data_IF_428761667744
#
_entry.id   IF_428761667744
#
_cell.length_a   1.000
_cell.length_b   1.000
_cell.length_c   1.000
_cell.angle_alpha   90.00
_cell.angle_beta   90.00
_cell.angle_gamma   90.00
#
_symmetry.space_group_name_H-M   'P 1'
#
loop_
_entity.id
_entity.type
_entity.pdbx_description
1 polymer ?
#
# COMPACT_ATOMS: atom_id res chain seq x y z
N UNK A 1 -18.73 58.18 41.18
CA UNK A 1 -18.82 57.92 39.89
C UNK A 1 -17.56 56.58 40.03
N UNK A 2 -18.25 55.15 40.12
CA UNK A 2 -17.30 54.10 40.26
C UNK A 2 -17.31 53.19 39.04
N UNK A 3 -16.48 53.18 37.90
CA UNK A 3 -16.27 52.48 36.65
C UNK A 3 -15.89 50.80 37.45
N UNK A 4 -16.64 49.96 37.28
CA UNK A 4 -16.21 48.96 36.68
C UNK A 4 -15.76 48.27 35.65
N UNK A 5 -14.35 48.09 35.74
CA UNK A 5 -13.44 47.25 35.04
C UNK A 5 -14.58 45.81 34.73
N UNK A 6 -14.94 45.15 33.66
CA UNK A 6 -15.65 44.04 33.17
C UNK A 6 -14.22 43.40 32.40
N UNK A 7 -13.24 42.36 33.42
CA UNK A 7 -12.64 41.60 32.73
C UNK A 7 -13.41 40.46 32.09
N UNK A 8 -13.16 40.49 30.89
CA UNK A 8 -13.39 38.95 29.88
C UNK A 8 -12.76 38.46 29.90
N UNK A 9 -12.74 37.07 30.70
CA UNK A 9 -12.08 35.54 30.63
C UNK A 9 -12.64 35.29 29.24
N UNK A 10 -11.47 35.29 27.89
CA UNK A 10 -11.16 34.25 27.28
C UNK A 10 -11.02 33.10 27.66
N UNK A 11 -11.85 32.35 27.91
CA UNK A 11 -11.99 30.51 27.82
C UNK A 11 -10.89 30.57 26.58
N UNK A 12 -10.00 29.85 26.28
CA UNK A 12 -9.21 29.01 25.42
C UNK A 12 -9.48 27.72 25.88
N UNK A 13 -10.83 27.44 24.29
CA UNK A 13 -11.02 26.05 24.03
C UNK A 13 -9.73 25.58 23.99
N UNK A 14 -9.28 24.40 24.79
CA UNK A 14 -8.03 24.09 24.31
C UNK A 14 -8.89 22.47 23.44
N UNK A 15 -9.05 22.48 22.03
CA UNK A 15 -9.16 21.37 21.09
C UNK A 15 -8.06 20.17 21.41
N UNK A 16 -8.81 18.91 21.88
CA UNK A 16 -8.01 18.13 22.33
C UNK A 16 -7.59 17.63 21.35
N UNK A 17 -6.36 17.50 20.80
CA UNK A 17 -6.08 17.09 19.41
C UNK A 17 -6.48 15.68 19.45
N UNK A 18 -7.46 15.46 18.13
CA UNK A 18 -7.41 14.38 17.70
C UNK A 18 -6.18 13.44 17.74
N UNK A 19 -6.57 12.06 18.01
CA UNK A 19 -5.33 11.28 17.83
C UNK A 19 -5.17 11.12 16.07
N UNK A 20 -3.82 11.08 15.64
CA UNK A 20 -3.64 11.12 14.32
C UNK A 20 -4.28 10.15 13.40
N UNK A 21 -4.96 10.32 12.82
CA UNK A 21 -6.20 9.43 12.06
C UNK A 21 -5.77 9.33 10.59
N UNK A 22 -5.88 7.99 9.80
CA UNK A 22 -5.76 8.19 8.48
C UNK A 22 -7.16 6.85 8.16
N UNK A 23 -8.05 7.51 7.33
CA UNK A 23 -9.22 6.73 6.94
C UNK A 23 -9.57 7.08 5.24
N UNK A 24 -10.48 6.81 4.81
CA UNK A 24 -11.13 6.90 3.29
C UNK A 24 -12.09 7.39 3.22
N UNK A 25 -13.08 7.93 2.48
CA UNK A 25 -14.20 7.73 2.06
C UNK A 25 -14.68 7.42 0.47
N UNK A 26 -15.90 7.74 0.24
CA UNK A 26 -15.81 7.10 -1.63
C UNK A 26 -15.26 8.39 -2.87
N UNK A 27 -14.41 9.23 -1.85
CA UNK A 27 -14.17 9.99 -2.76
C UNK A 27 -12.70 10.68 -2.94
N UNK A 28 -12.22 10.37 -1.17
CA UNK A 28 -10.73 10.21 -1.33
C UNK A 28 -9.99 9.70 0.41
N UNK A 29 -8.65 9.40 0.40
CA UNK A 29 -8.00 9.57 1.61
C UNK A 29 -8.55 10.78 2.22
N UNK A 30 -8.51 10.77 3.23
CA UNK A 30 -8.09 11.91 4.61
C UNK A 30 -7.34 11.28 5.57
N UNK A 31 -6.24 12.52 5.64
CA UNK A 31 -5.57 12.23 7.35
C UNK A 31 -5.58 13.61 7.96
N UNK A 32 -5.65 13.24 8.83
CA UNK A 32 -5.51 13.74 10.56
C UNK A 32 -6.99 14.98 9.94
N UNK A 33 -8.02 14.62 9.59
CA UNK A 33 -9.35 15.06 9.20
C UNK A 33 -9.44 16.12 7.80
N UNK A 34 -8.03 15.80 7.03
CA UNK A 34 -8.03 17.04 5.92
C UNK A 34 -8.07 15.67 4.69
N UNK A 35 -8.70 15.65 3.42
CA UNK A 35 -9.10 15.45 2.49
C UNK A 35 -7.89 15.65 1.36
N UNK A 36 -6.66 14.60 1.12
CA UNK A 36 -5.63 14.36 0.28
C UNK A 36 -5.98 13.85 -0.92
N UNK A 37 -5.45 14.25 -2.20
CA UNK A 37 -5.18 13.54 -3.28
C UNK A 37 -3.99 13.24 -3.42
N UNK A 38 -3.18 11.72 -3.10
CA UNK A 38 -2.05 11.08 -3.09
C UNK A 38 -1.37 10.45 -4.07
N UNK A 39 0.06 11.62 -4.68
CA UNK A 39 0.82 11.72 -5.04
C UNK A 39 1.92 10.28 -4.77
N UNK A 40 1.53 9.08 -4.90
CA UNK A 40 2.46 7.75 -4.32
C UNK A 40 3.42 7.84 -5.06
N UNK A 41 5.12 7.61 -4.59
CA UNK A 41 6.00 7.48 -5.09
C UNK A 41 6.56 5.92 -4.96
N UNK A 42 6.95 5.07 -5.59
CA UNK A 42 7.32 3.62 -4.99
C UNK A 42 8.80 3.60 -5.42
N UNK A 43 9.75 3.14 -4.34
CA UNK A 43 11.06 3.31 -4.33
C UNK A 43 11.33 1.98 -2.96
N UNK A 44 12.12 0.63 -4.13
CA UNK A 44 12.53 -0.15 -2.76
C UNK A 44 13.79 -0.54 -2.00
N UNK A 45 13.44 0.42 -0.64
CA UNK A 45 14.82 0.38 -0.20
C UNK A 45 15.63 -0.50 -0.37
N UNK A 46 15.22 -2.23 -0.13
CA UNK A 46 16.52 -3.28 -0.26
C UNK A 46 17.06 -2.92 -1.52
N UNK A 47 16.35 -2.28 -2.38
CA UNK A 47 17.91 -2.62 -4.01
C UNK A 47 18.36 -1.47 -4.42
N UNK A 48 18.05 -0.36 -3.09
CA UNK A 48 19.13 0.91 -3.16
C UNK A 48 20.15 1.06 -1.75
N UNK A 49 21.13 1.18 -2.35
CA UNK A 49 21.90 1.55 -1.46
C UNK A 49 21.54 2.27 0.21
N UNK A 50 21.93 2.10 1.11
CA UNK A 50 21.62 3.01 2.13
C UNK A 50 22.19 4.38 2.26
N UNK A 51 23.20 4.16 1.56
CA UNK A 51 23.74 5.47 1.90
C UNK A 51 22.99 6.46 0.75
N UNK A 52 22.48 5.91 0.02
CA UNK A 52 21.91 6.46 -1.32
C UNK A 52 20.09 6.98 -0.80
N UNK A 53 20.01 6.08 0.28
CA UNK A 53 17.93 6.37 0.96
C UNK A 53 17.81 8.13 0.44
N UNK A 54 18.09 9.05 1.61
CA UNK A 54 18.03 9.91 1.87
C UNK A 54 17.95 10.95 0.24
N UNK A 55 18.83 10.81 -0.40
CA UNK A 55 18.89 11.59 -1.91
C UNK A 55 18.06 10.90 -2.57
N UNK A 56 17.50 10.00 -2.95
CA UNK A 56 16.30 9.38 -3.48
C UNK A 56 15.22 9.70 -2.98
N UNK A 57 14.91 9.80 -1.51
CA UNK A 57 13.39 10.33 -1.00
C UNK A 57 13.50 11.35 -1.08
N UNK A 58 14.54 12.72 -1.04
CA UNK A 58 14.68 13.89 -1.03
C UNK A 58 13.90 14.18 -3.00
N UNK A 59 14.68 13.45 -3.72
CA UNK A 59 14.25 13.73 -5.38
C UNK A 59 12.56 13.89 -5.70
N UNK A 60 12.55 12.28 -4.89
CA UNK A 60 10.82 12.10 -5.25
C UNK A 60 10.40 12.90 -4.53
N UNK A 61 10.69 13.76 -3.47
CA UNK A 61 9.88 14.32 -2.49
C UNK A 61 10.12 16.03 -3.53
N UNK A 62 11.18 16.18 -4.29
CA UNK A 62 10.93 17.48 -5.44
C UNK A 62 10.58 17.37 -6.44
N UNK A 63 9.97 15.95 -6.79
CA UNK A 63 9.38 15.57 -8.04
C UNK A 63 7.80 15.99 -8.00
N UNK A 64 7.47 16.35 -6.83
CA UNK A 64 5.92 16.11 -6.14
C UNK A 64 5.74 14.96 -6.00
N UNK A 65 6.12 13.73 -5.53
CA UNK A 65 5.99 12.24 -4.60
C UNK A 65 4.99 13.09 -3.39
N UNK A 66 3.94 12.54 -2.87
CA UNK A 66 3.52 13.53 -1.28
C UNK A 66 3.63 12.31 -0.42
N UNK A 67 3.93 10.93 -0.71
CA UNK A 67 3.21 9.29 -0.18
C UNK A 67 5.04 8.64 -0.72
N UNK A 68 5.35 8.02 0.06
CA UNK A 68 6.31 6.90 -0.41
C UNK A 68 5.78 5.38 -0.10
N UNK A 69 5.85 4.85 -1.33
CA UNK A 69 5.59 3.14 -1.09
C UNK A 69 6.97 2.35 -1.25
N UNK A 70 7.00 1.43 -0.50
CA UNK A 70 7.92 0.50 -0.39
C UNK A 70 7.62 -1.01 0.25
N UNK A 71 8.50 -2.21 -0.73
CA UNK A 71 8.24 -3.42 -0.40
C UNK A 71 8.54 -3.93 0.19
N UNK A 72 8.65 -4.53 1.41
CA UNK A 72 9.52 -5.45 2.39
C UNK A 72 9.32 -6.84 1.03
N UNK A 73 10.54 -7.35 0.76
CA UNK A 73 10.54 -8.64 -0.10
C UNK A 73 11.25 -9.48 0.73
N UNK A 74 10.00 -10.51 0.86
CA UNK A 74 10.79 -11.50 2.26
C UNK A 74 11.91 -12.51 1.66
N UNK A 75 12.32 -12.70 0.28
CA UNK A 75 13.38 -13.39 0.54
C UNK A 75 14.80 -12.48 0.75
N UNK A 76 14.56 -10.80 0.49
CA UNK A 76 15.57 -10.14 0.70
C UNK A 76 15.83 -10.15 2.38
N UNK A 77 14.90 -10.80 3.33
CA UNK A 77 15.09 -10.48 4.52
C UNK A 77 15.33 -11.65 5.27
N UNK A 78 14.65 -12.79 4.75
CA UNK A 78 14.69 -14.46 5.23
C UNK A 78 14.95 -15.36 4.30
N UNK A 79 16.52 -14.89 3.51
CA UNK A 79 16.84 -15.82 2.51
C UNK A 79 17.13 -17.20 3.21
N UNK A 80 17.03 -17.62 3.83
CA UNK A 80 17.33 -19.03 5.25
C UNK A 80 16.24 -18.70 5.93
N UNK A 81 15.66 -19.99 6.28
CA UNK A 81 14.30 -20.52 7.14
C UNK A 81 14.94 -19.68 8.40
N UNK A 82 14.02 -19.22 8.98
CA UNK A 82 14.35 -18.55 10.37
C UNK A 82 15.59 -17.39 10.75
N UNK A 83 16.29 -17.79 9.64
CA UNK A 83 17.32 -15.98 9.75
C UNK A 83 17.24 -15.22 8.95
N UNK A 84 16.63 -13.83 9.92
CA UNK A 84 15.89 -12.57 9.60
C UNK A 84 17.45 -11.54 9.72
N UNK A 85 17.57 -11.03 8.40
CA UNK A 85 18.27 -9.73 8.21
C UNK A 85 17.85 -8.42 7.99
N UNK A 86 18.26 -7.42 8.70
CA UNK A 86 17.68 -6.10 9.27
C UNK A 86 18.77 -5.34 8.97
N UNK A 87 19.89 -5.33 8.54
CA UNK A 87 21.28 -4.95 8.02
C UNK A 87 21.49 -4.12 7.04
N UNK A 88 22.22 -3.15 6.69
CA UNK A 88 22.88 -2.39 5.82
C UNK A 88 21.71 -1.98 4.78
N UNK A 89 21.37 -2.50 3.81
CA UNK A 89 20.43 -1.88 3.04
C UNK A 89 19.38 -2.71 3.01
N UNK A 90 19.02 -3.88 3.85
CA UNK A 90 17.96 -4.74 4.39
C UNK A 90 17.07 -3.70 5.98
N UNK A 91 18.06 -2.51 6.52
CA UNK A 91 17.15 -1.77 7.33
C UNK A 91 16.25 -1.14 7.34
N UNK A 92 14.82 -1.55 7.46
CA UNK A 92 14.05 -1.22 7.02
C UNK A 92 13.54 0.23 8.27
N UNK A 93 13.69 -0.28 9.01
CA UNK A 93 13.53 0.97 10.30
C UNK A 93 14.10 2.40 10.14
N UNK A 94 15.54 2.40 9.95
CA UNK A 94 16.12 3.22 9.27
C UNK A 94 15.85 4.24 8.42
N UNK A 95 15.25 2.76 7.23
CA UNK A 95 14.64 3.83 6.06
C UNK A 95 13.19 4.65 5.80
N UNK A 96 12.68 3.77 6.98
CA UNK A 96 11.17 5.03 7.37
C UNK A 96 11.83 5.74 8.43
N UNK A 97 12.62 5.64 9.19
CA UNK A 97 13.06 7.01 10.15
C UNK A 97 13.66 8.38 8.98
N UNK A 98 14.32 8.11 7.98
CA UNK A 98 14.53 8.66 7.10
C UNK A 98 13.59 9.50 6.08
N UNK A 99 12.40 8.62 5.77
CA UNK A 99 11.26 9.24 5.40
C UNK A 99 10.55 9.86 6.12
N UNK A 100 10.31 10.09 7.74
CA UNK A 100 9.79 10.91 8.81
C UNK A 100 10.95 11.71 8.70
N UNK A 101 12.25 12.12 8.88
CA UNK A 101 13.36 13.18 8.83
C UNK A 101 12.67 13.78 7.72
N UNK A 102 12.05 13.72 6.37
CA UNK A 102 12.12 14.47 5.04
C UNK A 102 10.67 14.96 4.97
N UNK A 103 9.86 14.30 6.18
CA UNK A 103 7.94 14.17 6.24
C UNK A 103 7.74 13.99 5.27
N UNK A 104 7.49 12.76 5.05
CA UNK A 104 6.55 11.99 3.54
C UNK A 104 6.59 10.81 4.34
N UNK A 105 4.66 10.75 4.51
CA UNK A 105 4.11 9.27 5.10
C UNK A 105 4.94 8.20 4.07
N UNK A 106 4.57 6.89 4.71
CA UNK A 106 4.76 5.85 4.31
C UNK A 106 3.97 4.96 4.19
N UNK A 107 3.75 3.98 2.75
CA UNK A 107 2.99 2.59 2.79
C UNK A 107 4.01 1.83 2.35
N UNK A 108 3.82 0.89 3.67
CA UNK A 108 4.87 -0.33 3.56
C UNK A 108 3.32 -1.23 3.03
N UNK A 109 4.31 -2.17 1.88
CA UNK A 109 3.67 -3.35 1.05
C UNK A 109 4.55 -4.77 1.99
N UNK A 110 3.87 -5.22 2.86
CA UNK A 110 4.08 -6.60 3.22
C UNK A 110 4.49 -7.52 2.97
N UNK A 111 3.48 -7.74 2.10
CA UNK A 111 3.25 -9.06 1.24
C UNK A 111 2.42 -10.05 1.92
N UNK A 112 2.68 -11.45 1.75
CA UNK A 112 3.56 -12.28 1.91
C UNK A 112 4.31 -12.07 -0.03
N UNK A 113 3.57 -12.00 -0.78
CA UNK A 113 3.41 -12.17 -2.65
C UNK A 113 3.37 -10.42 -2.76
N UNK A 114 4.64 -10.39 -3.22
CA UNK A 114 5.16 -8.91 -3.58
C UNK A 114 5.04 -8.39 -5.35
N UNK A 115 5.31 -9.23 -6.07
CA UNK A 115 5.15 -9.58 -7.66
C UNK A 115 7.06 -8.90 -7.61
N UNK A 116 6.86 -7.35 -8.22
CA UNK A 116 8.19 -6.42 -7.92
C UNK A 116 9.12 -6.69 -8.58
N UNK A 117 9.11 -7.89 -9.86
CA UNK A 117 9.98 -8.21 -10.92
C UNK A 117 10.92 -8.76 -9.82
N UNK A 118 10.93 -9.65 -8.60
CA UNK A 118 11.53 -10.45 -7.81
C UNK A 118 10.96 -11.89 -7.91
N UNK A 119 12.51 -12.78 -7.68
CA UNK A 119 12.18 -13.88 -8.17
C UNK A 119 11.23 -14.59 -6.84
N UNK A 120 10.00 -15.61 -7.38
CA UNK A 120 9.24 -15.90 -6.46
C UNK A 120 8.37 -14.85 -6.11
N UNK A 121 7.72 -13.43 -6.70
CA UNK A 121 7.36 -12.82 -5.82
C UNK A 121 8.32 -12.33 -4.78
N UNK A 122 8.63 -12.71 -4.20
CA UNK A 122 9.39 -12.23 -2.98
C UNK A 122 9.33 -13.14 -1.86
N UNK A 123 8.51 -14.36 -2.22
CA UNK A 123 8.86 -15.58 -0.97
C UNK A 123 9.49 -15.85 -1.32
N UNK A 124 10.29 -16.40 -0.06
CA UNK A 124 11.96 -17.17 -0.23
C UNK A 124 11.73 -18.69 -0.95
N UNK A 125 12.82 -19.07 -1.45
CA UNK A 125 12.70 -20.57 -2.38
C UNK A 125 12.51 -21.71 -1.54
N UNK A 126 12.92 -21.54 0.36
CA UNK A 126 12.78 -22.65 0.98
C UNK A 126 11.16 -22.74 1.59
N UNK A 127 10.16 -22.34 1.29
CA UNK A 127 8.77 -22.00 1.75
C UNK A 127 8.47 -22.75 0.51
N UNK A 128 8.58 -22.86 -0.40
CA UNK A 128 7.91 -23.86 -1.49
C UNK A 128 8.30 -25.48 -1.51
N UNK A 129 9.62 -25.70 -0.20
CA UNK A 129 10.36 -27.10 -0.05
C UNK A 129 9.49 -27.89 1.12
N UNK A 130 8.43 -26.72 1.61
CA UNK A 130 7.61 -27.31 3.10
C UNK A 130 6.51 -28.04 2.93
N UNK A 131 5.83 -28.04 1.70
CA UNK A 131 5.16 -28.49 1.14
C UNK A 131 3.83 -28.03 1.66
N UNK A 132 3.22 -26.44 1.59
CA UNK A 132 2.38 -26.19 1.97
C UNK A 132 1.97 -25.18 0.43
N UNK A 133 0.43 -24.85 0.61
CA UNK A 133 -0.13 -24.32 -0.71
C UNK A 133 0.27 -23.00 -0.16
N UNK A 134 1.21 -21.77 -0.89
CA UNK A 134 1.38 -20.48 -0.82
C UNK A 134 0.49 -19.51 -1.72
N UNK A 135 0.19 -18.46 -1.01
CA UNK A 135 -1.09 -17.31 -1.21
C UNK A 135 -2.35 -18.18 -1.19
N UNK A 136 -2.61 -18.87 0.04
CA UNK A 136 -4.20 -19.24 0.48
C UNK A 136 -3.95 -19.23 2.07
N UNK A 137 -5.28 -19.98 2.39
CA UNK A 137 -5.32 -20.21 3.94
C UNK A 137 -4.77 -21.33 4.56
N UNK A 138 -3.66 -22.15 3.78
CA UNK A 138 -2.71 -23.04 4.28
C UNK A 138 -2.70 -23.00 5.52
N UNK A 139 -3.02 -23.60 6.90
CA UNK A 139 -2.12 -23.24 8.53
C UNK A 139 -0.58 -23.25 8.33
N UNK A 140 -0.09 -24.22 7.46
CA UNK A 140 1.46 -24.20 7.49
C UNK A 140 2.08 -22.69 6.76
N UNK A 141 1.50 -22.42 5.50
CA UNK A 141 1.99 -20.91 5.18
C UNK A 141 1.75 -20.02 6.00
N UNK A 142 0.85 -20.17 6.53
CA UNK A 142 -0.05 -18.71 7.25
C UNK A 142 0.78 -18.67 8.79
N UNK A 143 1.48 -20.09 9.45
CA UNK A 143 2.26 -19.77 10.40
C UNK A 143 3.87 -19.10 10.27
N UNK A 144 4.49 -19.16 8.48
CA UNK A 144 5.35 -18.67 8.01
C UNK A 144 5.35 -16.82 8.02
N UNK A 145 3.97 -16.53 7.12
CA UNK A 145 3.64 -15.05 7.05
C UNK A 145 3.23 -14.73 8.80
N UNK A 146 2.61 -15.70 9.34
CA UNK A 146 3.11 -15.03 11.38
C UNK A 146 4.25 -14.38 11.48
N UNK A 147 5.05 -15.26 11.01
CA UNK A 147 6.85 -14.96 11.62
C UNK A 147 7.17 -13.90 11.11
N UNK A 148 7.15 -13.29 9.45
CA UNK A 148 7.15 -12.95 8.87
C UNK A 148 6.79 -11.49 8.96
N UNK A 149 5.44 -11.49 9.61
CA UNK A 149 4.65 -10.17 9.76
C UNK A 149 5.29 -9.67 11.03
N UNK A 150 5.40 -10.40 12.20
CA UNK A 150 6.31 -10.12 13.60
C UNK A 150 7.38 -9.74 13.45
N UNK A 151 8.37 -10.41 12.72
CA UNK A 151 9.68 -9.74 11.95
C UNK A 151 9.43 -8.20 11.35
N UNK A 152 8.58 -8.14 10.83
CA UNK A 152 8.19 -6.94 10.09
C UNK A 152 7.98 -5.85 11.21
N UNK A 153 6.94 -6.38 12.08
CA UNK A 153 6.44 -5.74 12.84
C UNK A 153 7.25 -4.66 14.08
N UNK A 154 8.49 -5.65 14.56
CA UNK A 154 9.76 -5.34 15.44
C UNK A 154 10.33 -3.90 14.89
N UNK A 155 10.08 -4.26 13.61
CA UNK A 155 11.21 -2.81 12.69
C UNK A 155 10.24 -1.68 12.76
N UNK A 156 8.89 -1.73 12.90
CA UNK A 156 7.80 -0.59 13.01
C UNK A 156 7.75 -0.15 13.95
N UNK A 157 7.61 -0.78 15.24
CA UNK A 157 7.44 -0.01 16.33
C UNK A 157 7.04 1.19 16.71
N UNK A 158 6.35 1.88 17.14
CA UNK A 158 6.55 3.44 17.22
C UNK A 158 6.31 4.44 15.85
N UNK A 159 6.42 3.57 15.00
CA UNK A 159 6.75 4.51 13.59
C UNK A 159 5.02 4.50 12.85
N UNK A 160 4.00 3.85 13.46
CA UNK A 160 2.65 4.01 12.83
C UNK A 160 2.44 5.88 13.11
N UNK A 161 1.28 5.59 12.11
CA UNK A 161 0.35 7.09 11.84
C UNK A 161 0.16 7.43 13.84
N UNK A 162 -0.80 6.85 14.35
CA UNK A 162 -0.90 6.94 15.33
C UNK A 162 -0.28 7.49 16.09
N UNK A 163 1.31 6.59 16.50
CA UNK A 163 2.02 6.78 17.19
C UNK A 163 3.45 7.99 16.85
N UNK A 164 2.58 8.82 15.96
CA UNK A 164 3.80 10.14 15.35
C UNK A 164 4.36 9.70 14.40
N UNK A 165 4.68 8.26 13.80
CA UNK A 165 5.42 7.73 12.90
C UNK A 165 4.98 7.83 11.38
N UNK A 166 5.33 8.21 9.98
CA UNK A 166 5.55 8.22 9.24
C UNK A 166 4.57 6.97 8.53
N UNK A 167 4.34 5.65 9.12
CA UNK A 167 3.48 4.47 8.26
C UNK A 167 2.25 4.67 8.58
N UNK A 168 1.63 5.13 7.54
CA UNK A 168 0.31 5.42 7.21
C UNK A 168 -0.57 4.34 6.72
N UNK A 169 -0.28 3.30 6.21
CA UNK A 169 -0.60 2.48 5.98
C UNK A 169 -0.23 0.89 5.44
N UNK A 170 -0.59 -0.33 5.03
CA UNK A 170 0.15 -1.39 4.83
C UNK A 170 -0.59 -2.07 3.57
N UNK A 171 0.07 -2.56 2.60
CA UNK A 171 -0.45 -3.26 1.38
C UNK A 171 -0.29 -5.08 1.99
N UNK A 172 -1.51 -5.56 1.34
CA UNK A 172 -1.35 -7.48 1.65
C UNK A 172 -1.62 -7.95 0.49
N UNK A 173 -0.76 -8.54 0.17
CA UNK A 173 -0.17 -9.44 -1.08
C UNK A 173 0.07 -8.65 -2.72
N UNK A 174 -0.33 -8.54 -3.70
CA UNK A 174 -0.37 -7.97 -4.78
C UNK A 174 -0.72 -8.91 -6.00
N UNK A 175 -1.56 -8.57 -6.56
CA UNK A 175 -2.86 -9.32 -8.09
C UNK A 175 -2.86 -10.17 -7.05
N UNK A 176 -3.67 -10.94 -6.24
CA UNK A 176 -3.94 -11.85 -5.84
C UNK A 176 -5.46 -11.70 -6.43
N UNK A 177 -5.84 -13.05 -7.03
CA UNK A 177 -7.44 -13.41 -7.82
C UNK A 177 -7.82 -15.01 -7.17
N UNK A 178 -7.50 -14.95 -5.51
CA UNK A 178 -8.14 -15.78 -5.18
C UNK A 178 -8.98 -15.37 -4.46
N UNK A 179 -9.60 -15.94 -3.47
CA UNK A 179 -10.54 -15.86 -2.19
C UNK A 179 -10.05 -14.52 -1.47
N UNK A 180 -11.27 -13.18 -1.21
CA UNK A 180 -10.54 -12.92 -0.37
C UNK A 180 -10.90 -13.34 1.57
N UNK A 181 -11.27 -14.23 1.49
CA UNK A 181 -10.86 -14.79 2.73
C UNK A 181 -9.26 -15.08 3.22
N UNK A 182 -8.31 -14.98 2.40
CA UNK A 182 -7.14 -15.24 2.45
C UNK A 182 -6.47 -13.92 2.62
N UNK A 183 -6.84 -12.80 2.16
CA UNK A 183 -6.68 -11.35 2.46
C UNK A 183 -6.92 -11.16 3.94
N UNK A 184 -8.08 -11.83 4.13
CA UNK A 184 -8.83 -11.18 5.71
C UNK A 184 -7.98 -12.28 7.09
N UNK A 185 -7.28 -13.46 5.89
CA UNK A 185 -6.74 -14.16 6.97
C UNK A 185 -5.05 -13.43 7.72
N UNK A 186 -4.80 -12.83 6.47
CA UNK A 186 -3.23 -12.18 6.55
C UNK A 186 -3.91 -11.23 7.42
N UNK A 187 -5.17 -9.93 7.46
CA UNK A 187 -4.90 -8.61 8.09
C UNK A 187 -5.75 -9.38 9.41
N UNK A 188 -6.50 -10.37 9.73
CA UNK A 188 -6.30 -11.25 11.35
C UNK A 188 -4.73 -11.34 11.72
N UNK A 189 -4.09 -11.66 11.23
CA UNK A 189 -2.61 -11.43 11.44
C UNK A 189 -1.59 -10.72 12.15
N UNK A 190 -2.08 -9.74 11.08
CA UNK A 190 -1.26 -8.57 11.47
C UNK A 190 -2.30 -7.62 12.18
N UNK A 191 -3.23 -7.51 12.83
CA UNK A 191 -4.13 -6.87 14.02
C UNK A 191 -4.00 -7.79 15.03
N UNK A 192 -3.59 -9.07 14.99
CA UNK A 192 -3.43 -9.73 16.10
C UNK A 192 -1.85 -9.58 16.75
N UNK A 193 -0.68 -8.82 16.00
CA UNK A 193 0.46 -8.61 16.39
C UNK A 193 0.74 -7.31 17.14
N UNK A 194 -0.36 -6.38 16.17
CA UNK A 194 0.19 -5.02 16.58
C UNK A 194 -0.19 -3.83 15.38
N UNK A 195 -0.41 -4.53 14.05
CA UNK A 195 -0.54 -3.65 13.14
C UNK A 195 -1.98 -2.77 12.99
N UNK A 196 -1.77 -1.41 13.30
CA UNK A 196 -3.11 -0.64 13.40
C UNK A 196 -3.01 0.62 12.53
N UNK A 197 -3.64 0.47 11.63
CA UNK A 197 -3.47 1.45 10.43
C UNK A 197 -4.16 0.47 9.44
N UNK A 198 -4.42 1.42 8.51
CA UNK A 198 -5.61 0.85 7.75
C UNK A 198 -4.58 -0.10 6.34
N UNK A 199 -5.48 -0.83 6.04
CA UNK A 199 -5.40 -1.58 5.29
C UNK A 199 -5.62 -1.46 3.52
N UNK A 200 -4.84 -2.11 2.72
CA UNK A 200 -5.21 -2.27 1.29
C UNK A 200 -4.62 -3.65 0.53
N UNK A 201 -4.64 -3.97 -0.55
CA UNK A 201 -4.29 -4.61 -1.54
C UNK A 201 -4.30 -4.05 -2.93
N UNK A 202 -3.47 -4.75 -3.56
CA UNK A 202 -3.34 -4.40 -5.58
C UNK A 202 -3.99 -5.44 -5.96
N UNK A 203 -5.13 -5.11 -5.84
CA UNK A 203 -6.13 -6.07 -6.96
C UNK A 203 -7.92 -5.54 -6.69
N UNK A 204 -8.92 -5.30 -7.39
CA UNK A 204 -9.82 -5.21 -7.68
C UNK A 204 -10.78 -5.69 -6.70
N UNK A 205 -12.00 -5.90 -6.25
CA UNK A 205 -12.77 -6.86 -6.06
C UNK A 205 -13.56 -7.84 -7.08
N UNK A 206 -13.44 -7.02 -8.22
CA UNK A 206 -13.98 -7.90 -9.23
C UNK A 206 -12.99 -9.03 -9.53
N UNK A 207 -11.50 -8.90 -9.20
CA UNK A 207 -10.95 -10.13 -9.91
C UNK A 207 -10.57 -11.22 -8.83
N UNK A 208 -11.06 -11.22 -7.42
CA UNK A 208 -11.38 -11.99 -6.74
C UNK A 208 -12.43 -13.23 -6.75
N UNK A 209 -11.77 -14.33 -6.45
CA UNK A 209 -13.21 -15.39 -6.37
C UNK A 209 -14.35 -15.26 -5.38
N UNK A 210 -13.72 -14.35 -4.69
CA UNK A 210 -14.88 -14.53 -3.18
C UNK A 210 -14.26 -12.47 -3.06
N UNK A 211 -14.98 -11.81 -3.07
CA UNK A 211 -14.49 -10.18 -2.12
C UNK A 211 -14.46 -10.33 -0.97
N UNK A 212 -13.88 -9.44 -0.79
CA UNK A 212 -13.68 -8.89 0.86
C UNK A 212 -14.70 -7.63 1.27
N UNK A 213 -15.31 -8.44 2.77
CA UNK A 213 -16.25 -7.43 2.96
C UNK A 213 -15.90 -5.92 3.25
N UNK A 214 -16.92 -5.26 2.70
CA UNK A 214 -16.97 -3.99 3.23
C UNK A 214 -16.20 -3.28 4.10
N UNK A 215 -15.48 -2.58 3.59
CA UNK A 215 -14.62 -1.43 4.83
C UNK A 215 -13.63 -2.08 5.39
N UNK A 216 -13.12 -3.44 5.14
CA UNK A 216 -12.01 -3.98 5.77
C UNK A 216 -10.94 -4.04 5.02
N UNK A 217 -10.37 -3.81 3.86
CA UNK A 217 -9.71 -2.92 2.96
C UNK A 217 -10.37 -1.89 2.09
N UNK A 218 -9.08 -1.82 1.71
CA UNK A 218 -9.13 -0.36 0.39
C UNK A 218 -8.47 -1.28 -0.69
N UNK A 219 -9.50 -0.85 -2.14
CA UNK A 219 -9.27 -1.79 -3.46
C UNK A 219 -8.44 -0.91 -3.98
N UNK A 220 -7.19 -1.26 -4.19
CA UNK A 220 -5.97 -0.23 -5.59
C UNK A 220 -6.62 -0.79 -7.13
N UNK A 221 -6.16 -0.37 -7.88
CA UNK A 221 -6.13 -0.86 -8.96
C UNK A 221 -4.94 -0.48 -9.58
N UNK A 222 -4.49 -1.41 -10.81
CA UNK A 222 -4.04 -1.25 -11.62
C UNK A 222 -4.41 -0.52 -13.28
N UNK A 223 -3.95 0.73 -13.29
CA UNK A 223 -4.58 1.02 -14.43
C UNK A 223 -3.41 1.33 -16.14
N UNK A 224 -3.37 0.43 -17.02
CA UNK A 224 -2.34 0.32 -18.23
C UNK A 224 -3.08 1.00 -19.40
N UNK A 225 -2.39 1.36 -20.05
CA UNK A 225 -3.00 1.44 -21.50
C UNK A 225 -3.12 -0.18 -22.44
N UNK A 226 -4.04 0.34 -23.52
CA UNK A 226 -4.16 -0.78 -24.17
C UNK A 226 -3.56 -1.41 -25.11
N UNK A 227 -3.16 -2.21 -24.91
CA UNK A 227 -1.94 -3.26 -25.92
C UNK A 227 -1.07 -3.14 -25.17
N UNK A 228 -0.63 -3.08 -23.55
CA UNK A 228 0.58 -2.81 -22.61
C UNK A 228 1.31 -4.23 -22.60
N UNK A 229 0.12 -4.72 -22.43
CA UNK A 229 0.85 -6.61 -22.09
C UNK A 229 1.09 -7.61 -23.75
N UNK A 230 0.61 -6.37 -25.05
CA UNK A 230 0.77 -7.48 -26.26
C UNK A 230 2.02 -8.00 -26.49
N UNK A 231 2.38 -9.47 -27.05
CA UNK A 231 3.54 -9.71 -27.32
C UNK A 231 3.94 -9.50 -28.63
N UNK A 232 2.82 -9.21 -29.68
CA UNK A 232 3.46 -9.18 -30.88
C UNK A 232 3.72 -7.97 -31.43
N UNK A 233 5.16 -7.77 -32.68
CA UNK A 233 5.83 -6.95 -32.30
C UNK A 233 4.37 -5.86 -33.51
N UNK A 234 3.78 -6.72 -33.93
CA UNK A 234 2.63 -5.79 -34.90
C UNK A 234 1.16 -5.46 -33.69
N UNK A 235 1.13 -6.36 -33.02
CA UNK A 235 0.15 -6.09 -32.00
C UNK A 235 0.63 -4.96 -31.21
N UNK A 236 1.54 -5.02 -31.12
CA UNK A 236 2.06 -3.76 -29.70
C UNK A 236 2.31 -2.55 -30.69
N UNK A 237 2.76 -2.47 -31.72
CA UNK A 237 2.76 -1.28 -32.68
C UNK A 237 1.18 -0.56 -32.93
N UNK A 238 0.29 -1.59 -33.23
CA UNK A 238 -0.84 -1.09 -33.12
C UNK A 238 -1.37 -0.62 -32.08
N UNK A 239 -1.13 -0.93 -30.70
CA UNK A 239 -1.63 -0.65 -29.27
C UNK A 239 -0.99 0.34 -28.91
N UNK A 240 0.80 0.44 -29.02
CA UNK A 240 1.44 1.21 -28.62
C UNK A 240 0.86 2.89 -29.21
N UNK A 241 0.40 3.05 -30.23
CA UNK A 241 -0.54 4.41 -30.70
C UNK A 241 -1.91 4.45 -29.76
N UNK A 242 -2.36 3.57 -29.71
CA UNK A 242 -3.31 3.09 -28.48
C UNK A 242 -2.97 3.51 -27.22
N UNK A 243 -1.91 3.10 -26.65
CA UNK A 243 -1.30 3.25 -25.45
C UNK A 243 -0.94 4.86 -25.15
N UNK A 244 -0.40 5.39 -26.05
CA UNK A 244 0.12 7.06 -25.97
C UNK A 244 -1.31 7.70 -26.44
N UNK A 245 -2.27 7.28 -27.12
CA UNK A 245 -3.55 8.13 -27.24
C UNK A 245 -4.45 7.77 -26.65
N UNK A 246 -4.41 7.62 -25.48
CA UNK A 246 -5.22 8.87 -24.16
C UNK A 246 -6.01 7.99 -23.45
N UNK A 247 -6.08 6.90 -22.72
CA UNK A 247 -7.10 7.22 -21.72
C UNK A 247 -6.51 8.44 -20.88
N UNK A 248 -5.65 9.34 -21.30
CA UNK A 248 -5.52 10.56 -20.53
C UNK A 248 -6.84 11.39 -20.91
N UNK A 249 -7.44 11.34 -21.70
CA UNK A 249 -8.48 12.35 -21.91
C UNK A 249 -9.94 11.32 -21.15
N UNK A 250 -9.56 10.35 -20.50
CA UNK A 250 -10.85 9.57 -19.65
C UNK A 250 -11.12 10.52 -18.44
N UNK A 251 -11.76 10.55 -17.76
CA UNK A 251 -12.03 11.02 -16.07
C UNK A 251 -11.60 9.85 -15.07
N UNK A 252 -11.37 9.66 -14.31
CA UNK A 252 -10.93 8.82 -13.16
C UNK A 252 -12.22 7.90 -13.49
N UNK A 253 -13.29 8.48 -13.01
CA UNK A 253 -14.36 8.00 -13.00
C UNK A 253 -14.99 7.15 -14.15
N UNK A 254 -14.58 7.39 -15.61
CA UNK A 254 -15.11 6.56 -16.63
C UNK A 254 -13.92 5.59 -16.73
N UNK A 255 -12.32 5.40 -16.15
CA UNK A 255 -11.55 4.38 -15.63
C UNK A 255 -12.10 3.63 -14.90
N UNK A 256 -12.50 4.13 -13.69
CA UNK A 256 -13.36 3.04 -12.73
C UNK A 256 -14.71 2.95 -12.92
N UNK A 257 -15.47 3.04 -13.91
CA UNK A 257 -16.80 2.57 -14.90
C UNK A 257 -16.69 1.20 -15.86
N UNK A 258 -15.56 1.70 -16.02
CA UNK A 258 -14.94 0.88 -17.34
C UNK A 258 -14.58 -0.45 -16.61
N UNK A 259 -13.65 -0.46 -15.90
CA UNK A 259 -13.00 -1.52 -15.00
C UNK A 259 -13.90 -1.84 -13.90
N UNK A 260 -14.64 -1.08 -13.25
CA UNK A 260 -15.54 -2.02 -12.30
C UNK A 260 -17.25 -2.16 -13.19
N UNK A 261 -17.20 -1.64 -14.34
CA UNK A 261 -18.19 -1.88 -15.16
C UNK A 261 -18.26 -3.50 -15.79
N UNK A 262 -17.27 -3.65 -16.55
CA UNK A 262 -16.80 -5.03 -17.15
C UNK A 262 -17.41 -6.43 -16.07
N UNK A 263 -17.65 -5.82 -14.85
CA UNK A 263 -17.02 -6.80 -13.51
C UNK A 263 -18.53 -6.48 -12.77
N UNK A 264 -19.41 -6.18 -12.85
CA UNK A 264 -20.10 -5.39 -12.07
C UNK A 264 -21.34 -6.76 -11.46
N UNK A 265 -21.44 -7.46 -11.66
CA UNK A 265 -21.93 -8.57 -11.45
C UNK A 265 -21.49 -9.13 -10.05
N UNK A 266 -20.08 -8.55 -9.87
CA UNK A 266 -19.63 -9.22 -8.40
C UNK A 266 -19.43 -8.47 -7.29
N UNK A 267 -19.66 -7.30 -7.80
CA UNK A 267 -19.53 -5.85 -7.03
C UNK A 267 -20.30 -6.47 -5.69
N UNK A 268 -19.77 -6.04 -4.24
CA UNK A 268 -20.74 -6.01 -3.11
C UNK A 268 -21.54 -4.42 -3.27
N UNK A 269 -22.44 -4.58 -2.58
CA UNK A 269 -23.11 -3.28 -2.23
C UNK A 269 -22.51 -2.56 -1.22
N UNK A 270 -22.30 -1.13 -1.91
CA UNK A 270 -21.18 -0.29 -1.14
C UNK A 270 -19.71 -0.44 -1.75
N UNK A 271 -19.39 -1.22 -2.69
CA UNK A 271 -17.69 -0.83 -3.21
C UNK A 271 -17.86 0.18 -3.87
N UNK A 272 -19.10 1.12 -4.65
CA UNK A 272 -18.65 2.06 -5.17
C UNK A 272 -19.03 3.21 -3.72
N UNK A 273 -18.56 2.98 -2.13
CA UNK A 273 -18.18 3.50 -1.59
C UNK A 273 -16.60 4.25 -1.37
N UNK A 274 -16.01 3.25 -1.91
CA UNK A 274 -14.33 3.32 -1.98
C UNK A 274 -14.04 4.28 -3.36
N UNK A 275 -12.90 5.14 -2.43
CA UNK A 275 -12.34 5.80 -3.50
C UNK A 275 -11.64 5.20 -4.85
N UNK A 276 -11.46 5.67 -5.87
CA UNK A 276 -11.07 5.16 -7.10
C UNK A 276 -9.35 5.39 -6.90
N UNK A 277 -9.11 4.67 -6.33
CA UNK A 277 -7.38 4.88 -6.37
C UNK A 277 -6.59 4.02 -7.60
N UNK A 278 -5.92 4.06 -7.89
CA UNK A 278 -4.53 3.41 -8.97
C UNK A 278 -3.45 3.41 -8.08
N UNK A 279 -2.47 2.46 -7.58
CA UNK A 279 -1.27 1.87 -7.47
C UNK A 279 -0.24 1.86 -7.99
N UNK A 280 -0.75 1.35 -9.72
CA UNK A 280 0.05 0.97 -10.42
C UNK A 280 -0.42 1.84 -11.62
N UNK A 281 -0.07 2.89 -12.03
CA UNK A 281 -0.35 3.07 -13.67
C UNK A 281 0.88 3.22 -14.88
N UNK A 282 0.45 2.44 -16.00
CA UNK A 282 1.20 1.73 -16.85
C UNK A 282 2.06 3.07 -17.76
N UNK A 283 2.85 3.41 -17.77
CA UNK A 283 3.28 4.93 -18.35
C UNK A 283 4.11 4.11 -19.74
N UNK A 284 4.43 2.82 -20.17
CA UNK A 284 5.24 2.02 -21.17
C UNK A 284 6.22 1.47 -20.05
N UNK A 285 6.49 -0.09 -20.61
CA UNK A 285 7.99 -0.55 -20.84
C UNK A 285 8.51 -0.26 -22.03
N UNK A 286 10.00 -0.01 -22.08
CA UNK A 286 11.15 0.30 -23.16
C UNK A 286 11.65 -0.93 -22.79
#
# INVERSE_FOLDING_TARGET
MLLGCAAALMSAQAHASEAPEVRWDSKSLIIDGRRVVPVMGEVHFSRIPATEWKDEVRKMKEGGVTIIATYVFWNHIEEQEGIFNWSGQRDLRRFIEICKEEQLPVILRIGPFCHGEVRNGGIPDWVFTKGCKTRSQDPKFLSFVDKLYRQIFSQIQGLQWKDGGPLMACQFDNEYRGSGDYLMALKRIAKGIGFDLPFYTRTGWPELSKPVPFGEMLPLYGDYADGFWERSIEETAGNYYKAFNFKAFRSSTAIATEQLGKQNEKLNEGDEQYPYFTCELGGGMM
#
